data_IF_178636221167
#
_entry.id   IF_178636221167
#
_cell.length_a   1.000
_cell.length_b   1.000
_cell.length_c   1.000
_cell.angle_alpha   90.00
_cell.angle_beta   90.00
_cell.angle_gamma   90.00
#
_symmetry.space_group_name_H-M   'P 1'
#
loop_
_entity.id
_entity.type
_entity.pdbx_description
1 polymer ?
#
# COMPACT_ATOMS: atom_id res chain seq x y z
N UNK A 1 -22.97 -12.59 -38.50
CA UNK A 1 -22.51 -11.62 -37.49
C UNK A 1 -23.59 -11.91 -36.33
N UNK A 2 -22.68 -12.40 -35.07
CA UNK A 2 -22.11 -11.99 -34.28
C UNK A 2 -22.73 -11.07 -33.57
N UNK A 3 -23.35 -11.30 -32.06
CA UNK A 3 -22.54 -11.88 -31.13
C UNK A 3 -24.22 -11.41 -29.93
N UNK A 4 -24.11 -13.10 -29.20
CA UNK A 4 -24.79 -12.81 -28.05
C UNK A 4 -24.31 -11.94 -26.42
N UNK A 5 -24.99 -11.83 -25.62
CA UNK A 5 -24.55 -12.10 -24.03
C UNK A 5 -24.74 -9.82 -23.85
N UNK A 6 -25.60 -9.69 -23.04
CA UNK A 6 -25.46 -10.16 -21.30
C UNK A 6 -27.17 -9.66 -21.05
N UNK A 7 -27.54 -10.44 -19.66
CA UNK A 7 -28.94 -10.26 -19.12
C UNK A 7 -28.27 -9.62 -17.96
N UNK A 8 -29.40 -8.41 -17.26
CA UNK A 8 -29.38 -8.20 -15.86
C UNK A 8 -30.55 -7.91 -15.19
N UNK A 9 -31.44 -8.09 -14.42
CA UNK A 9 -32.42 -8.27 -13.79
C UNK A 9 -32.09 -6.71 -12.79
N UNK A 10 -33.27 -6.16 -12.47
CA UNK A 10 -33.06 -5.56 -11.31
C UNK A 10 -34.04 -3.68 -11.85
N UNK A 11 -34.85 -3.52 -12.62
CA UNK A 11 -35.59 -1.68 -12.28
C UNK A 11 -36.86 -2.54 -11.73
N UNK A 12 -36.86 -2.01 -10.37
CA UNK A 12 -38.31 -1.96 -9.30
C UNK A 12 -38.48 -0.69 -9.74
N UNK A 13 -39.17 -0.41 -10.98
CA UNK A 13 -39.92 1.08 -11.05
C UNK A 13 -41.25 1.02 -11.44
N UNK A 14 -42.39 0.11 -10.29
CA UNK A 14 -43.51 0.61 -11.00
C UNK A 14 -44.32 1.92 -11.29
N UNK A 15 -44.53 2.27 -12.08
CA UNK A 15 -45.54 3.25 -12.56
C UNK A 15 -46.09 2.37 -13.84
N UNK A 16 -47.03 2.70 -13.17
CA UNK A 16 -48.21 2.04 -14.69
C UNK A 16 -49.68 2.87 -14.05
N UNK A 17 -50.05 3.76 -13.72
CA UNK A 17 -51.26 4.16 -14.60
C UNK A 17 -52.85 3.91 -14.66
N UNK A 18 -53.54 4.97 -13.57
CA UNK A 18 -54.99 4.34 -14.26
C UNK A 18 -55.93 6.21 -13.22
N UNK A 19 -55.75 7.35 -13.44
CA UNK A 19 -56.86 8.15 -14.56
C UNK A 19 -56.85 8.84 -15.35
N UNK A 20 -57.42 8.95 -16.42
CA UNK A 20 -57.91 9.93 -17.09
C UNK A 20 -58.11 11.23 -15.98
N UNK A 21 -57.47 11.80 -15.43
CA UNK A 21 -57.69 12.84 -15.23
C UNK A 21 -56.52 13.90 -15.18
N UNK A 22 -56.51 14.76 -16.15
CA UNK A 22 -55.37 15.75 -16.41
C UNK A 22 -55.11 16.80 -15.54
N UNK A 23 -54.73 16.66 -14.64
CA UNK A 23 -53.45 17.69 -13.43
C UNK A 23 -52.77 16.28 -12.44
N UNK A 24 -51.72 16.45 -13.38
CA UNK A 24 -50.18 15.94 -12.23
C UNK A 24 -49.86 17.31 -11.83
N UNK A 25 -49.38 17.26 -10.79
CA UNK A 25 -48.89 18.02 -10.13
C UNK A 25 -47.52 17.37 -9.96
N UNK A 26 -46.56 18.37 -11.03
CA UNK A 26 -44.70 17.61 -11.14
C UNK A 26 -44.21 18.76 -10.12
N UNK A 27 -44.06 17.16 -9.25
CA UNK A 27 -42.60 17.37 -7.91
C UNK A 27 -41.56 18.29 -8.56
N UNK A 28 -41.02 19.53 -8.45
CA UNK A 28 -39.82 19.92 -9.45
C UNK A 28 -38.85 19.38 -9.57
N UNK A 29 -38.42 18.49 -8.33
CA UNK A 29 -36.91 17.79 -8.35
C UNK A 29 -36.42 16.66 -8.66
N UNK A 30 -35.92 16.13 -9.89
CA UNK A 30 -35.51 14.47 -9.72
C UNK A 30 -34.08 14.79 -9.19
N UNK A 31 -33.56 13.64 -7.88
CA UNK A 31 -32.42 13.58 -7.89
C UNK A 31 -31.61 12.74 -8.59
N UNK A 32 -30.08 13.34 -9.18
CA UNK A 32 -29.29 12.80 -10.15
C UNK A 32 -28.74 11.79 -8.85
N UNK A 33 -28.58 10.61 -9.60
CA UNK A 33 -27.93 9.57 -9.30
C UNK A 33 -26.43 10.09 -8.68
N UNK A 34 -26.03 10.10 -7.09
CA UNK A 34 -24.57 10.10 -7.01
C UNK A 34 -24.79 11.64 -6.16
N UNK A 35 -25.44 12.44 -5.94
CA UNK A 35 -25.43 13.92 -5.31
C UNK A 35 -26.65 13.57 -3.92
N UNK A 36 -25.65 13.94 -2.76
CA UNK A 36 -26.71 13.52 -1.26
C UNK A 36 -27.41 14.68 -1.21
N UNK A 37 -28.58 14.48 -1.19
CA UNK A 37 -29.98 14.95 -0.99
C UNK A 37 -29.71 16.13 0.21
N UNK A 38 -29.87 17.26 0.46
CA UNK A 38 -30.01 18.56 1.38
C UNK A 38 -31.35 18.12 1.52
N UNK A 39 -31.08 18.22 3.65
CA UNK A 39 -32.66 18.02 4.45
C UNK A 39 -33.54 19.47 3.96
N UNK A 40 -33.13 20.57 3.20
CA UNK A 40 -34.01 21.38 2.92
C UNK A 40 -34.90 21.03 1.53
N UNK A 41 -34.06 20.84 0.71
CA UNK A 41 -34.60 19.76 -0.64
C UNK A 41 -35.56 19.07 -0.30
N UNK A 42 -35.51 18.11 0.59
CA UNK A 42 -36.28 17.15 1.03
C UNK A 42 -37.74 17.76 1.34
N UNK A 43 -37.22 18.45 2.54
CA UNK A 43 -38.58 19.00 3.20
C UNK A 43 -39.16 19.69 1.96
N UNK A 44 -38.65 20.78 1.16
CA UNK A 44 -39.70 21.63 -0.08
C UNK A 44 -40.55 20.57 -0.87
N UNK A 45 -40.08 19.10 -1.01
CA UNK A 45 -41.05 18.34 -1.69
C UNK A 45 -41.71 17.63 -0.54
N UNK A 46 -41.87 17.61 0.71
CA UNK A 46 -42.92 17.25 1.35
C UNK A 46 -43.72 18.36 1.74
N UNK A 47 -43.43 20.00 1.67
CA UNK A 47 -44.66 20.52 1.19
C UNK A 47 -45.15 21.03 0.42
N UNK A 48 -44.72 20.86 -1.15
CA UNK A 48 -45.21 20.72 -2.09
C UNK A 48 -46.90 19.71 -1.99
N UNK A 49 -46.01 18.36 -1.24
CA UNK A 49 -46.88 17.18 -1.43
C UNK A 49 -47.52 17.36 -0.29
N UNK A 50 -47.89 17.95 0.60
CA UNK A 50 -48.64 18.24 1.74
C UNK A 50 -49.62 19.38 1.67
N UNK A 51 -48.91 20.32 0.23
CA UNK A 51 -50.44 21.04 -0.24
C UNK A 51 -51.29 20.31 -0.81
N UNK A 52 -50.73 19.66 -1.69
CA UNK A 52 -51.49 18.56 -3.08
C UNK A 52 -52.34 17.68 -2.23
N UNK A 53 -51.65 17.30 -1.19
CA UNK A 53 -53.03 16.53 0.11
C UNK A 53 -54.02 17.42 0.05
N UNK A 54 -54.03 18.53 0.77
CA UNK A 54 -54.58 19.40 1.60
C UNK A 54 -55.91 19.67 0.44
N UNK A 55 -55.18 19.61 -0.48
CA UNK A 55 -56.10 20.33 -2.38
C UNK A 55 -57.22 18.71 -2.59
N UNK A 56 -56.78 17.78 -2.01
CA UNK A 56 -57.54 16.69 -2.11
C UNK A 56 -58.78 16.44 -1.26
N UNK A 57 -57.88 17.15 0.01
CA UNK A 57 -58.67 16.60 1.50
C UNK A 57 -60.19 17.54 1.62
N UNK A 58 -60.04 18.85 0.72
CA UNK A 58 -61.21 19.43 0.39
C UNK A 58 -62.56 18.83 0.04
N UNK A 59 -63.77 19.15 0.71
CA UNK A 59 -65.00 18.55 0.42
C UNK A 59 -66.05 19.31 -0.97
N UNK A 60 -65.40 20.39 -1.12
CA UNK A 60 -66.18 21.11 -2.57
C UNK A 60 -65.77 20.27 -3.49
N UNK A 61 -67.11 20.20 -4.24
CA UNK A 61 -67.30 19.25 -5.58
C UNK A 61 -66.32 20.07 -6.58
N UNK A 62 -65.81 19.50 -7.18
CA UNK A 62 -64.73 19.46 -8.93
C UNK A 62 -66.31 19.34 -9.73
N UNK A 63 -66.81 20.71 -10.37
CA UNK A 63 -67.56 20.15 -11.65
C UNK A 63 -66.83 19.61 -12.58
N UNK A 64 -67.85 18.47 -12.91
CA UNK A 64 -67.59 18.03 -13.94
C UNK A 64 -67.26 18.68 -15.55
N UNK A 65 -66.69 18.09 -16.71
CA UNK A 65 -66.10 18.57 -17.75
C UNK A 65 -67.54 18.61 -18.56
N UNK A 66 -67.85 19.82 -19.25
CA UNK A 66 -68.49 20.44 -19.97
C UNK A 66 -69.20 19.82 -20.89
N UNK A 67 -70.61 19.56 -20.99
CA UNK A 67 -70.96 17.97 -22.19
C UNK A 67 -70.55 18.88 -23.53
N UNK A 68 -70.52 17.90 -24.61
CA UNK A 68 -70.50 18.21 -25.90
C UNK A 68 -71.10 18.83 -26.56
N UNK A 69 -71.21 19.84 -27.42
CA UNK A 69 -72.07 20.91 -27.95
C UNK A 69 -72.67 19.88 -28.81
N UNK A 70 -74.29 20.62 -29.23
CA UNK A 70 -75.10 19.94 -29.60
C UNK A 70 -74.87 20.12 -31.44
N UNK A 71 -74.72 19.23 -32.26
CA UNK A 71 -74.76 19.15 -33.72
C UNK A 71 -75.43 20.61 -34.62
N UNK A 72 -74.83 21.19 -35.23
CA UNK A 72 -75.33 21.62 -35.96
C UNK A 72 -76.27 21.63 -36.91
N UNK A 73 -77.23 22.54 -37.00
CA UNK A 73 -78.84 22.22 -37.83
C UNK A 73 -78.08 22.08 -39.55
N UNK A 74 -78.19 20.91 -40.59
CA UNK A 74 -78.33 21.33 -41.89
C UNK A 74 -78.83 22.27 -42.51
N UNK A 75 -77.83 23.00 -43.62
CA UNK A 75 -77.79 24.12 -43.95
C UNK A 75 -79.12 23.25 -45.49
N UNK A 76 -80.08 24.47 -45.69
CA UNK A 76 -81.35 24.12 -46.79
C UNK A 76 -80.37 24.84 -48.18
N UNK A 77 -80.86 24.68 -49.13
CA UNK A 77 -80.46 24.99 -50.48
C UNK A 77 -80.12 26.23 -50.95
N UNK A 78 -80.82 27.35 -50.05
CA UNK A 78 -80.93 28.74 -49.92
C UNK A 78 -80.84 29.14 -48.75
N UNK A 79 -80.60 28.93 -47.74
CA UNK A 79 -80.44 29.81 -46.79
C UNK A 79 -78.75 29.45 -45.86
N UNK A 80 -78.60 30.42 -44.94
CA UNK A 80 -76.94 30.07 -43.82
C UNK A 80 -77.51 28.87 -43.22
N UNK A 81 -76.40 28.05 -42.61
CA UNK A 81 -76.37 26.87 -41.46
C UNK A 81 -77.25 27.73 -40.57
N UNK A 82 -77.93 26.53 -39.68
CA UNK A 82 -78.71 27.38 -38.51
C UNK A 82 -77.51 27.42 -37.65
N UNK A 83 -77.98 27.79 -36.20
CA UNK A 83 -77.59 28.03 -34.81
C UNK A 83 -76.93 26.62 -34.41
N UNK A 84 -75.98 26.33 -34.06
CA UNK A 84 -74.93 25.67 -33.04
C UNK A 84 -76.51 25.02 -32.03
N UNK A 85 -76.37 23.57 -31.59
CA UNK A 85 -77.45 23.32 -30.16
C UNK A 85 -76.88 23.62 -29.05
N UNK A 86 -77.05 24.06 -27.68
CA UNK A 86 -76.82 24.62 -26.87
C UNK A 86 -75.74 23.44 -26.22
N UNK A 87 -74.83 23.73 -25.55
CA UNK A 87 -73.95 22.78 -24.58
C UNK A 87 -74.81 21.70 -23.68
N UNK A 88 -74.47 20.50 -23.73
CA UNK A 88 -74.92 19.64 -22.88
C UNK A 88 -75.06 19.66 -21.36
N UNK A 89 -75.51 19.32 -20.09
CA UNK A 89 -75.39 19.82 -19.02
C UNK A 89 -73.66 19.15 -18.56
N UNK A 90 -73.51 19.82 -17.95
CA UNK A 90 -71.93 18.72 -17.41
C UNK A 90 -71.95 17.88 -16.79
N UNK A 91 -71.24 16.87 -16.61
CA UNK A 91 -71.52 15.48 -16.27
C UNK A 91 -71.39 15.37 -14.86
N UNK A 92 -71.69 14.29 -14.61
CA UNK A 92 -71.97 14.63 -12.48
C UNK A 92 -70.60 14.91 -12.04
N UNK A 93 -70.24 15.50 -10.63
CA UNK A 93 -69.55 15.84 -9.68
C UNK A 93 -68.68 14.77 -9.37
N UNK A 94 -67.50 14.70 -10.18
CA UNK A 94 -66.72 13.81 -9.16
C UNK A 94 -66.83 14.16 -7.05
N UNK A 95 -67.45 12.16 -6.74
CA UNK A 95 -67.64 12.36 -5.75
C UNK A 95 -65.86 12.09 -5.32
N UNK A 96 -65.25 12.48 -4.78
CA UNK A 96 -63.91 12.15 -4.17
C UNK A 96 -64.41 11.51 -2.80
N UNK A 97 -64.39 10.08 -2.30
CA UNK A 97 -64.39 9.09 -1.35
C UNK A 97 -63.19 9.34 -0.54
N UNK A 98 -63.45 9.94 0.57
CA UNK A 98 -62.10 10.28 1.57
C UNK A 98 -61.47 8.69 1.92
N UNK A 99 -62.51 7.61 2.01
CA UNK A 99 -62.08 6.47 2.40
C UNK A 99 -60.75 6.15 1.48
N UNK A 100 -60.40 6.00 0.44
CA UNK A 100 -60.19 5.79 -0.50
C UNK A 100 -58.61 6.51 -0.56
N UNK A 101 -57.99 7.06 0.02
CA UNK A 101 -57.14 7.85 0.18
C UNK A 101 -56.01 7.38 0.78
N UNK A 102 -56.02 6.06 0.28
CA UNK A 102 -54.62 4.73 0.96
C UNK A 102 -53.34 5.23 0.83
N UNK A 103 -52.48 6.46 2.13
CA UNK A 103 -50.92 7.13 2.49
C UNK A 103 -50.50 5.57 2.96
N UNK A 104 -50.44 4.96 1.83
CA UNK A 104 -49.74 3.19 2.01
C UNK A 104 -48.15 3.48 2.30
N UNK A 105 -47.77 3.75 3.52
CA UNK A 105 -46.71 3.57 4.23
C UNK A 105 -47.10 3.47 5.50
N UNK A 106 -47.34 2.35 5.68
CA UNK A 106 -47.46 1.90 7.20
C UNK A 106 -46.92 1.33 7.73
N UNK A 107 -45.73 2.07 8.53
CA UNK A 107 -44.55 1.46 9.51
C UNK A 107 -43.83 2.40 9.39
N UNK A 108 -42.80 2.26 10.69
CA UNK A 108 -41.18 3.17 11.07
C UNK A 108 -40.38 2.41 11.43
N UNK A 109 -39.43 1.86 11.00
CA UNK A 109 -38.49 1.30 11.24
C UNK A 109 -37.71 1.31 12.75
N UNK A 110 -37.34 0.21 13.61
CA UNK A 110 -36.69 0.80 15.06
C UNK A 110 -35.58 1.87 14.70
N UNK A 111 -35.35 2.31 15.67
CA UNK A 111 -33.70 2.99 15.58
C UNK A 111 -32.52 2.17 15.54
N UNK A 112 -31.79 2.56 14.11
CA UNK A 112 -30.84 1.50 14.18
C UNK A 112 -31.18 0.43 12.41
N UNK A 113 -32.18 0.84 12.19
CA UNK A 113 -32.71 -0.22 11.08
C UNK A 113 -33.19 0.70 9.74
N UNK A 114 -32.91 -0.22 9.26
CA UNK A 114 -33.50 0.85 7.17
C UNK A 114 -34.65 0.44 6.79
N UNK A 115 -34.70 1.11 5.92
CA UNK A 115 -36.32 0.49 5.32
C UNK A 115 -35.97 -0.34 4.14
N UNK A 116 -35.94 -2.02 4.35
CA UNK A 116 -35.20 -2.79 3.32
C UNK A 116 -36.18 -3.16 2.38
N UNK A 117 -37.89 -2.68 2.49
CA UNK A 117 -38.94 -2.84 1.31
C UNK A 117 -40.35 -2.07 1.97
N UNK A 118 -40.54 -1.70 0.81
CA UNK A 118 -42.18 -1.39 1.12
C UNK A 118 -43.07 -2.00 0.04
N UNK A 119 -43.91 -2.89 0.43
CA UNK A 119 -44.93 -3.93 -0.28
C UNK A 119 -46.15 -3.21 -0.91
N UNK A 120 -46.88 -3.85 -1.64
CA UNK A 120 -47.93 -2.76 -2.46
C UNK A 120 -48.95 -2.31 -1.60
N UNK A 121 -48.87 -3.26 -0.41
CA UNK A 121 -49.68 -2.90 0.80
C UNK A 121 -49.79 -1.80 1.89
N UNK A 122 -48.57 -1.26 1.37
CA UNK A 122 -47.99 -0.25 2.03
C UNK A 122 -47.03 -0.72 3.23
N UNK A 123 -46.82 -1.62 3.47
CA UNK A 123 -46.01 -2.08 4.88
C UNK A 123 -44.71 -1.72 4.43
N UNK A 124 -44.08 -1.44 5.53
CA UNK A 124 -42.71 -1.43 5.56
C UNK A 124 -41.62 -2.79 6.21
N UNK A 125 -41.52 -3.39 5.36
CA UNK A 125 -40.24 -4.24 6.06
C UNK A 125 -39.08 -3.42 6.17
N UNK A 126 -38.27 -3.82 7.46
CA UNK A 126 -37.43 -3.52 7.99
C UNK A 126 -35.90 -3.95 7.93
N UNK A 127 -35.20 -3.71 7.58
CA UNK A 127 -33.72 -4.35 7.48
C UNK A 127 -33.28 -3.84 9.01
N UNK A 128 -32.87 -5.23 10.09
CA UNK A 128 -32.07 -4.96 11.10
C UNK A 128 -30.68 -4.60 10.50
N UNK A 129 -30.17 -3.23 11.38
CA UNK A 129 -28.78 -2.78 11.46
C UNK A 129 -28.04 -3.95 12.62
N UNK A 130 -28.45 -4.74 13.16
CA UNK A 130 -27.80 -5.55 13.84
C UNK A 130 -28.93 -7.05 14.13
N UNK A 131 -28.43 -8.32 13.95
CA UNK A 131 -29.13 -9.22 14.47
C UNK A 131 -28.82 -10.05 16.22
N UNK A 132 -29.55 -10.87 16.31
CA UNK A 132 -29.51 -11.29 17.43
C UNK A 132 -27.84 -12.05 17.87
N UNK A 133 -26.96 -11.62 16.97
CA UNK A 133 -25.64 -12.07 16.71
C UNK A 133 -24.83 -11.19 17.02
N UNK A 134 -25.16 -10.00 17.32
CA UNK A 134 -24.37 -8.62 17.46
C UNK A 134 -24.02 -8.24 15.92
N UNK A 135 -24.31 -8.22 14.90
CA UNK A 135 -23.72 -8.38 13.63
C UNK A 135 -24.40 -6.97 12.66
N UNK A 136 -23.47 -5.87 12.54
CA UNK A 136 -23.76 -4.68 11.56
C UNK A 136 -24.32 -5.25 10.75
N UNK A 137 -25.28 -4.64 9.45
CA UNK A 137 -25.33 -5.15 7.97
C UNK A 137 -25.80 -3.87 7.56
N UNK A 138 -25.05 -3.32 6.56
CA UNK A 138 -25.44 -2.40 5.39
C UNK A 138 -25.04 -2.71 3.76
N UNK A 139 -25.93 -2.71 3.17
CA UNK A 139 -25.84 -2.85 1.45
C UNK A 139 -26.43 -4.47 1.14
N UNK A 140 -27.07 -4.67 0.40
CA UNK A 140 -27.90 -5.77 -0.14
C UNK A 140 -26.16 -6.63 -0.69
N UNK A 141 -26.60 -7.80 -0.31
CA UNK A 141 -26.23 -9.14 0.08
C UNK A 141 -25.08 -9.36 0.88
N UNK A 142 -25.10 -8.50 1.79
CA UNK A 142 -23.72 -8.14 2.90
C UNK A 142 -24.61 -9.63 4.05
N UNK A 143 -23.60 -10.26 4.71
CA UNK A 143 -23.73 -11.29 5.78
C UNK A 143 -24.99 -12.25 5.27
N UNK A 144 -25.37 -12.52 3.78
CA UNK A 144 -26.80 -13.52 3.85
C UNK A 144 -26.52 -15.32 3.73
N UNK A 145 -24.96 -15.43 3.92
CA UNK A 145 -24.47 -16.80 4.10
C UNK A 145 -24.42 -16.81 5.81
N UNK A 146 -24.57 -15.97 6.68
CA UNK A 146 -23.92 -15.90 8.07
C UNK A 146 -25.09 -16.95 8.95
N UNK A 147 -24.60 -17.83 9.38
CA UNK A 147 -25.11 -19.29 10.15
C UNK A 147 -26.02 -18.72 11.68
N UNK A 148 -26.91 -18.10 11.81
CA UNK A 148 -27.40 -17.73 12.81
C UNK A 148 -26.82 -18.63 14.28
N UNK A 149 -26.49 -18.17 14.96
CA UNK A 149 -26.15 -18.50 16.65
C UNK A 149 -24.41 -18.51 15.69
N UNK A 150 -23.83 -18.50 15.07
CA UNK A 150 -22.32 -18.64 14.81
C UNK A 150 -22.04 -17.44 13.99
N UNK A 151 -20.95 -16.88 13.86
CA UNK A 151 -20.53 -15.54 12.99
C UNK A 151 -20.90 -14.75 13.82
N UNK A 152 -20.21 -13.87 14.66
CA UNK A 152 -21.58 -13.07 15.76
C UNK A 152 -20.06 -11.81 15.59
N UNK A 153 -20.89 -10.90 15.90
CA UNK A 153 -20.39 -9.47 16.00
C UNK A 153 -19.17 -9.18 14.57
N UNK A 154 -19.39 -9.27 13.41
CA UNK A 154 -19.25 -8.94 12.57
C UNK A 154 -19.91 -7.39 11.48
N UNK A 155 -19.23 -6.69 10.80
CA UNK A 155 -19.65 -4.99 10.58
C UNK A 155 -19.48 -5.74 8.95
N UNK A 156 -19.90 -5.30 8.67
CA UNK A 156 -20.48 -5.66 7.04
C UNK A 156 -21.06 -4.10 6.24
N UNK A 157 -20.21 -3.46 5.61
CA UNK A 157 -21.01 -2.13 5.13
C UNK A 157 -20.37 -2.20 3.06
N UNK A 158 -21.35 -2.22 2.42
CA UNK A 158 -21.31 -2.60 1.53
C UNK A 158 -21.67 -3.90 0.44
N UNK A 159 -21.94 -3.66 -0.99
CA UNK A 159 -22.78 -4.29 -1.62
C UNK A 159 -21.27 -5.89 -1.63
N UNK A 160 -22.58 -7.19 -0.99
CA UNK A 160 -21.35 -8.41 -0.63
C UNK A 160 -20.80 -8.10 0.09
N UNK A 161 -20.48 -7.58 1.15
CA UNK A 161 -19.76 -7.43 2.43
C UNK A 161 -19.84 -8.98 3.07
N UNK A 162 -18.45 -9.47 3.52
CA UNK A 162 -18.87 -10.61 4.26
C UNK A 162 -19.79 -11.46 3.55
N UNK A 163 -20.47 -11.60 2.43
CA UNK A 163 -21.46 -12.41 1.72
C UNK A 163 -21.27 -13.52 2.24
N UNK A 164 -20.04 -14.27 1.70
CA UNK A 164 -20.15 -16.09 2.24
C UNK A 164 -19.68 -16.59 3.25
N UNK A 165 -19.93 -15.59 4.74
CA UNK A 165 -19.28 -16.16 5.57
C UNK A 165 -20.14 -16.51 6.43
N UNK A 166 -19.51 -17.87 6.63
CA UNK A 166 -20.51 -19.40 7.82
C UNK A 166 -20.06 -19.04 9.27
N UNK A 167 -19.07 -19.13 9.53
CA UNK A 167 -18.47 -19.34 10.62
C UNK A 167 -17.70 -18.09 11.43
N UNK A 168 -17.25 -17.49 10.63
CA UNK A 168 -16.17 -16.09 10.46
C UNK A 168 -16.86 -15.46 12.05
N UNK A 169 -16.15 -15.00 12.57
CA UNK A 169 -16.51 -14.03 14.15
C UNK A 169 -15.54 -13.50 14.07
N UNK A 170 -16.65 -11.57 14.50
CA UNK A 170 -15.23 -10.31 14.85
C UNK A 170 -14.93 -9.66 13.70
N UNK A 171 -15.20 -9.52 12.22
CA UNK A 171 -14.89 -9.40 11.24
C UNK A 171 -15.11 -7.69 11.26
N UNK A 172 -14.25 -7.00 10.27
CA UNK A 172 -14.89 -5.85 10.31
C UNK A 172 -14.73 -5.56 8.22
N UNK A 173 -15.62 -5.80 7.46
CA UNK A 173 -16.11 -5.24 6.08
C UNK A 173 -16.34 -4.24 5.54
N UNK A 174 -15.77 -2.73 5.35
CA UNK A 174 -16.22 -2.30 4.57
C UNK A 174 -16.32 -1.66 3.15
N UNK A 175 -16.43 -1.73 2.33
CA UNK A 175 -16.61 -1.71 0.48
C UNK A 175 -17.46 -2.44 0.07
N UNK A 176 -17.64 -2.45 -0.96
CA UNK A 176 -18.29 -3.56 -1.95
C UNK A 176 -17.41 -5.02 -2.16
N UNK A 177 -17.47 -5.94 -1.98
CA UNK A 177 -16.95 -7.43 -2.07
C UNK A 177 -15.64 -7.41 -0.87
N UNK A 178 -16.18 -6.56 -0.13
CA UNK A 178 -14.75 -6.49 1.08
C UNK A 178 -15.11 -8.30 1.79
N UNK A 179 -14.25 -8.48 2.23
CA UNK A 179 -14.14 -10.16 2.88
C UNK A 179 -15.33 -10.83 2.27
N UNK A 180 -15.17 -10.81 1.14
CA UNK A 180 -16.62 -11.58 0.52
C UNK A 180 -16.44 -13.20 0.62
N UNK A 181 -15.96 -13.72 0.21
CA UNK A 181 -15.26 -15.35 0.34
C UNK A 181 -14.70 -15.61 1.87
N UNK A 182 -14.94 -14.80 2.92
CA UNK A 182 -14.19 -15.46 4.29
C UNK A 182 -15.55 -16.65 4.63
N UNK A 183 -14.71 -17.83 5.14
CA UNK A 183 -15.98 -18.84 5.50
C UNK A 183 -15.90 -18.69 6.90
N UNK A 184 -14.63 -19.14 7.39
CA UNK A 184 -14.29 -19.46 8.82
C UNK A 184 -13.33 -18.35 9.47
N UNK A 185 -12.26 -17.33 8.76
CA UNK A 185 -11.65 -16.44 9.31
C UNK A 185 -12.04 -15.46 10.17
N UNK A 186 -11.51 -15.10 11.41
CA UNK A 186 -12.00 -14.38 12.62
C UNK A 186 -11.00 -13.39 12.51
N UNK A 187 -11.15 -11.80 13.26
CA UNK A 187 -10.85 -10.91 13.20
C UNK A 187 -10.37 -9.77 12.72
N UNK A 188 -10.81 -10.39 11.22
CA UNK A 188 -10.27 -9.29 10.18
C UNK A 188 -10.84 -7.99 9.73
N UNK A 189 -10.33 -7.37 9.18
CA UNK A 189 -10.10 -5.92 9.45
C UNK A 189 -9.97 -5.78 7.82
N UNK A 190 -11.01 -5.59 6.58
CA UNK A 190 -11.39 -5.49 5.09
C UNK A 190 -11.79 -3.83 5.01
N UNK A 191 -11.12 -2.67 4.75
CA UNK A 191 -11.45 -1.67 4.32
C UNK A 191 -11.24 -1.21 3.17
N UNK A 192 -12.32 -1.35 1.92
CA UNK A 192 -11.92 -1.20 0.85
C UNK A 192 -12.65 -2.10 -0.64
N UNK A 193 -12.89 -1.49 -1.50
CA UNK A 193 -13.54 -2.40 -2.46
C UNK A 193 -12.79 -3.71 -2.71
N UNK A 194 -12.67 -5.07 -3.08
CA UNK A 194 -12.28 -5.58 -2.79
C UNK A 194 -11.06 -6.31 -1.60
N UNK A 195 -10.97 -5.56 -0.81
CA UNK A 195 -10.03 -5.60 0.14
C UNK A 195 -10.16 -7.02 0.90
N UNK A 196 -9.55 -7.94 0.96
CA UNK A 196 -8.84 -9.17 1.43
C UNK A 196 -10.36 -10.64 0.79
N UNK A 197 -10.63 -10.03 0.08
CA UNK A 197 -11.96 -10.90 -0.41
C UNK A 197 -12.05 -12.11 -0.73
N UNK A 198 -10.61 -12.82 -0.30
CA UNK A 198 -10.85 -14.40 -0.73
C UNK A 198 -10.47 -15.21 0.19
N UNK A 199 -10.62 -14.49 1.65
CA UNK A 199 -10.06 -15.10 2.98
C UNK A 199 -10.92 -16.21 3.67
N UNK A 200 -10.57 -17.59 2.80
CA UNK A 200 -11.21 -19.04 3.29
C UNK A 200 -11.18 -18.68 4.94
N UNK A 201 -10.27 -18.89 5.05
CA UNK A 201 -9.99 -19.43 6.94
C UNK A 201 -8.93 -18.62 7.85
N UNK A 202 -8.46 -17.28 7.05
CA UNK A 202 -7.21 -16.84 7.15
C UNK A 202 -7.96 -15.82 8.54
N UNK A 203 -7.11 -16.03 9.36
CA UNK A 203 -7.85 -14.99 11.23
C UNK A 203 -6.69 -13.83 11.21
N UNK A 204 -7.15 -12.54 12.04
CA UNK A 204 -6.19 -11.65 12.35
C UNK A 204 -5.62 -10.90 11.25
N UNK A 205 -6.21 -11.04 9.89
CA UNK A 205 -5.24 -10.11 8.75
C UNK A 205 -5.94 -8.59 8.59
N UNK A 206 -5.44 -7.25 8.92
CA UNK A 206 -5.78 -6.30 8.49
C UNK A 206 -5.49 -5.84 7.08
N UNK A 207 -6.37 -5.39 5.74
CA UNK A 207 -6.55 -5.29 4.87
C UNK A 207 -7.30 -3.46 4.55
N UNK A 208 -6.64 -2.63 3.83
CA UNK A 208 -6.84 -1.30 4.02
C UNK A 208 -6.19 -0.85 2.53
N UNK A 209 -7.23 -0.86 1.93
CA UNK A 209 -7.11 -0.63 0.39
C UNK A 209 -7.86 -1.40 -0.78
N UNK A 210 -8.07 -0.53 -1.43
CA UNK A 210 -8.56 -1.21 -3.17
C UNK A 210 -7.64 -2.66 -3.53
N UNK A 211 -8.17 -3.99 -3.37
CA UNK A 211 -7.64 -5.26 -3.69
C UNK A 211 -6.38 -5.26 -3.08
N UNK A 212 -6.49 -4.63 -1.56
CA UNK A 212 -5.29 -5.35 -0.31
C UNK A 212 -5.55 -6.63 0.19
N UNK A 213 -4.52 -7.48 -0.37
CA UNK A 213 -4.81 -9.06 0.26
C UNK A 213 -5.56 -9.65 -0.44
N UNK A 214 -6.49 -9.50 -1.67
CA UNK A 214 -7.25 -9.80 -2.23
C UNK A 214 -7.25 -11.62 -2.44
N UNK A 215 -6.49 -11.50 -2.52
CA UNK A 215 -5.83 -13.30 -3.36
C UNK A 215 -5.84 -14.30 -1.67
N UNK A 216 -5.88 -13.95 -0.53
CA UNK A 216 -5.53 -14.41 0.53
C UNK A 216 -6.07 -15.50 0.97
N UNK A 217 -6.10 -16.99 1.00
CA UNK A 217 -7.08 -17.83 1.41
C UNK A 217 -6.85 -18.79 2.42
N UNK A 218 -5.78 -18.85 3.28
CA UNK A 218 -5.33 -19.17 4.57
C UNK A 218 -4.46 -18.37 5.67
N UNK A 219 -3.71 -17.58 5.03
CA UNK A 219 -2.81 -16.45 5.45
C UNK A 219 -3.47 -15.93 6.68
N UNK A 220 -2.46 -15.60 8.17
CA UNK A 220 -2.88 -15.35 8.69
C UNK A 220 -1.56 -14.12 9.21
N UNK A 221 -2.40 -13.49 10.18
CA UNK A 221 -1.77 -11.65 10.54
C UNK A 221 -0.80 -11.11 10.09
N UNK A 222 -1.54 -11.16 8.87
CA UNK A 222 -0.74 -10.08 7.74
C UNK A 222 -1.25 -8.90 8.36
N UNK A 223 -0.63 -7.53 7.66
CA UNK A 223 -1.17 -6.13 7.65
C UNK A 223 -0.94 -5.48 6.25
N UNK A 224 -1.94 -5.67 5.16
CA UNK A 224 -1.68 -4.55 3.94
C UNK A 224 -2.49 -3.55 4.24
N UNK A 225 -1.94 -2.49 4.15
CA UNK A 225 -1.96 -1.22 4.08
C UNK A 225 -1.35 -0.31 2.23
N UNK A 226 -2.33 0.15 1.43
CA UNK A 226 -2.30 0.08 -0.02
C UNK A 226 -3.03 -0.49 -0.96
N UNK A 227 -3.51 0.40 -1.92
CA UNK A 227 -3.80 -0.39 -3.01
C UNK A 227 -3.03 -1.36 -3.87
N UNK A 228 -3.81 -2.52 -3.83
CA UNK A 228 -2.81 -3.91 -4.28
C UNK A 228 -1.49 -4.48 -2.97
N UNK A 229 -1.72 -3.54 -2.14
CA UNK A 229 -0.48 -4.35 -1.12
C UNK A 229 -0.91 -5.70 -0.56
N UNK A 230 -0.48 -6.81 -1.14
CA UNK A 230 -0.22 -8.02 -1.01
C UNK A 230 -1.37 -8.90 -1.64
N UNK A 231 -1.49 -8.18 -2.49
CA UNK A 231 -2.45 -9.05 -3.61
C UNK A 231 -2.50 -10.19 -4.21
N UNK A 232 -1.28 -11.28 -3.68
CA UNK A 232 -1.47 -12.47 -4.39
C UNK A 232 -0.96 -13.30 -3.37
N UNK A 233 -1.28 -12.81 -1.89
CA UNK A 233 -0.55 -13.39 -0.65
C UNK A 233 -1.79 -14.67 -0.69
N UNK A 234 -1.82 -16.00 -0.65
CA UNK A 234 -2.48 -17.02 -0.73
C UNK A 234 -2.45 -17.82 0.85
N UNK A 235 -1.39 -18.44 1.46
CA UNK A 235 -0.96 -18.91 2.42
C UNK A 235 0.40 -18.03 3.58
N UNK A 236 0.83 -17.23 2.57
CA UNK A 236 1.96 -16.59 3.57
C UNK A 236 1.38 -15.50 5.09
N UNK A 237 1.83 -16.27 5.91
CA UNK A 237 1.76 -15.86 7.27
C UNK A 237 2.74 -14.64 7.58
N UNK A 238 1.99 -13.37 8.62
CA UNK A 238 2.92 -12.75 9.54
C UNK A 238 3.82 -11.26 8.81
N UNK A 239 2.98 -11.07 7.15
CA UNK A 239 3.39 -9.80 6.58
C UNK A 239 3.06 -9.02 6.89
N UNK A 240 3.80 -7.80 6.51
CA UNK A 240 3.44 -6.15 6.71
C UNK A 240 3.73 -6.05 5.38
N UNK A 241 2.81 -5.26 4.82
CA UNK A 241 3.23 -4.40 3.61
C UNK A 241 1.96 -3.12 3.76
N UNK A 242 3.14 -1.89 3.58
CA UNK A 242 2.14 -0.87 3.61
C UNK A 242 2.98 0.14 2.77
N UNK A 243 2.12 0.34 1.27
CA UNK A 243 2.38 1.26 0.22
C UNK A 243 1.57 0.57 -0.93
N UNK A 244 1.50 1.28 -2.27
CA UNK A 244 1.12 0.34 -3.11
C UNK A 244 1.94 -0.48 -3.97
N UNK A 245 1.42 -1.47 -4.02
CA UNK A 245 1.48 -2.91 -4.74
C UNK A 245 2.93 -3.17 -3.59
N UNK A 246 3.25 -2.64 -2.26
CA UNK A 246 3.99 -3.26 -1.11
C UNK A 246 3.82 -5.20 -1.40
N UNK A 247 4.95 -6.32 -1.60
CA UNK A 247 4.61 -7.69 -1.64
C UNK A 247 3.53 -8.24 -2.37
N UNK A 248 3.13 -7.26 -3.54
CA UNK A 248 2.18 -7.94 -4.73
C UNK A 248 2.27 -9.10 -4.60
N UNK A 249 3.28 -9.62 -5.25
CA UNK A 249 3.96 -11.18 -5.75
C UNK A 249 4.06 -12.19 -4.62
N UNK A 250 3.68 -11.83 -3.66
CA UNK A 250 3.86 -12.88 -2.19
C UNK A 250 2.81 -13.98 -2.69
N UNK A 251 3.25 -14.91 -2.25
CA UNK A 251 2.14 -16.53 -2.52
C UNK A 251 2.62 -16.83 -1.44
N UNK A 252 3.33 -17.72 -0.64
CA UNK A 252 3.45 -18.28 0.84
C UNK A 252 5.08 -17.71 1.78
N UNK A 253 5.44 -16.66 1.17
CA UNK A 253 6.25 -15.95 1.47
C UNK A 253 5.52 -15.72 3.29
N UNK A 254 6.91 -15.59 4.69
CA UNK A 254 6.46 -15.66 5.46
C UNK A 254 7.12 -14.45 6.02
N UNK A 255 6.50 -13.62 7.16
CA UNK A 255 7.28 -12.67 7.87
C UNK A 255 7.96 -11.65 7.18
N UNK A 256 7.57 -11.07 6.14
CA UNK A 256 8.19 -9.73 5.29
C UNK A 256 7.87 -9.00 5.89
N UNK A 257 8.56 -7.75 6.27
CA UNK A 257 8.06 -6.37 6.26
C UNK A 257 8.65 -5.52 4.76
N UNK A 258 7.56 -4.82 4.04
CA UNK A 258 7.49 -4.11 3.34
C UNK A 258 6.90 -2.87 3.38
N UNK A 259 7.51 -1.24 3.51
CA UNK A 259 7.32 -0.33 3.54
C UNK A 259 7.77 -0.03 2.77
N UNK A 260 6.95 0.91 1.45
CA UNK A 260 7.21 1.87 0.73
C UNK A 260 6.32 1.24 -1.21
N UNK A 261 5.83 1.77 -1.65
CA UNK A 261 5.16 1.88 -3.19
C UNK A 261 6.61 0.54 -3.53
N UNK A 262 5.99 -0.61 -4.62
CA UNK A 262 6.65 -1.58 -5.00
C UNK A 262 8.02 -1.93 -3.90
N UNK A 263 7.68 -1.64 -2.77
CA UNK A 263 8.77 -2.52 -2.20
C UNK A 263 8.42 -3.99 -1.69
N UNK A 264 9.38 -4.89 -2.09
CA UNK A 264 9.62 -6.56 -2.13
C UNK A 264 8.06 -7.13 -3.27
N UNK A 265 7.98 -5.95 -3.97
CA UNK A 265 6.79 -6.45 -5.14
C UNK A 265 7.08 -7.82 -6.05
N UNK A 266 8.36 -8.72 -6.30
CA UNK A 266 8.31 -9.76 -6.68
C UNK A 266 8.28 -10.81 -6.09
N UNK A 267 7.77 -10.73 -4.71
CA UNK A 267 8.61 -11.69 -3.84
C UNK A 267 7.69 -12.65 -3.73
N UNK A 268 7.84 -14.09 -3.91
CA UNK A 268 6.68 -14.97 -4.15
C UNK A 268 7.28 -16.08 -2.89
N UNK A 269 7.97 -16.54 -2.60
CA UNK A 269 8.78 -17.51 -1.57
C UNK A 269 9.28 -17.22 -0.56
N UNK A 270 10.36 -15.98 -0.70
CA UNK A 270 11.23 -15.47 0.16
C UNK A 270 10.49 -15.27 1.90
N UNK A 271 11.22 -15.26 2.57
CA UNK A 271 11.21 -14.82 4.23
C UNK A 271 11.76 -14.16 4.80
N UNK A 272 11.27 -13.55 5.92
CA UNK A 272 12.09 -12.99 6.41
C UNK A 272 13.23 -11.71 6.35
N UNK A 273 12.23 -10.84 5.32
CA UNK A 273 13.10 -9.69 4.03
C UNK A 273 12.08 -8.76 4.68
N UNK A 274 13.16 -7.84 5.58
CA UNK A 274 13.04 -6.50 5.26
C UNK A 274 12.96 -5.05 3.73
N UNK A 275 11.63 -4.56 3.54
CA UNK A 275 12.36 -3.82 2.56
C UNK A 275 11.46 -2.61 2.54
N UNK A 276 12.34 -1.65 3.23
CA UNK A 276 12.04 -0.03 3.66
C UNK A 276 12.44 1.05 2.76
N UNK A 277 11.71 1.30 1.59
CA UNK A 277 12.06 2.53 0.37
C UNK A 277 10.98 2.10 -0.61
N UNK A 278 10.75 2.95 -1.73
CA UNK A 278 10.31 2.67 -3.06
C UNK A 278 11.07 1.81 -3.27
N UNK A 279 10.64 0.70 -4.07
CA UNK A 279 11.18 -0.34 -4.86
C UNK A 279 12.06 -1.26 -4.27
N UNK A 280 12.34 -0.96 -2.77
CA UNK A 280 13.40 -1.46 -1.99
C UNK A 280 13.09 -3.25 -2.71
N UNK A 281 14.13 -4.16 -2.52
CA UNK A 281 14.19 -5.76 -2.78
C UNK A 281 12.81 -5.80 -4.11
N UNK A 282 12.78 -5.30 -4.95
CA UNK A 282 12.15 -4.93 -6.35
C UNK A 282 11.84 -6.38 -7.14
N UNK A 283 12.77 -6.88 -7.24
CA UNK A 283 13.41 -8.30 -7.71
C UNK A 283 13.22 -9.40 -6.89
N UNK A 284 13.25 -9.40 -6.18
CA UNK A 284 13.14 -10.68 -4.94
C UNK A 284 12.76 -11.61 -5.48
N UNK A 285 12.77 -13.21 -5.22
CA UNK A 285 11.74 -13.69 -5.50
C UNK A 285 11.79 -15.25 -4.30
N UNK A 286 13.12 -15.58 -4.54
CA UNK A 286 13.28 -16.93 -2.92
C UNK A 286 13.96 -16.13 -2.02
N UNK A 287 14.57 -14.94 -2.72
CA UNK A 287 15.85 -14.54 -1.50
C UNK A 287 15.08 -14.39 0.09
N UNK A 288 16.04 -14.65 1.11
CA UNK A 288 15.03 -14.73 2.80
C UNK A 288 16.19 -14.07 3.32
N UNK A 289 15.69 -13.19 4.29
CA UNK A 289 16.97 -12.75 5.54
C UNK A 289 17.27 -11.95 5.18
N UNK A 290 16.91 -11.06 3.89
CA UNK A 290 17.87 -9.68 3.36
C UNK A 290 16.86 -8.46 4.24
N UNK A 291 17.92 -7.49 4.44
CA UNK A 291 17.55 -6.02 4.72
C UNK A 291 17.98 -5.69 3.88
N UNK A 292 17.14 -4.36 3.08
CA UNK A 292 16.86 -3.27 2.11
C UNK A 292 16.28 -1.98 3.05
N UNK A 293 17.10 -1.21 3.00
CA UNK A 293 16.69 0.23 3.58
C UNK A 293 17.47 1.40 2.69
N UNK A 294 16.41 1.88 1.52
CA UNK A 294 16.64 3.18 1.32
C UNK A 294 15.45 2.41 -0.77
N UNK A 295 15.25 3.72 -1.28
CA UNK A 295 15.14 3.57 -2.54
C UNK A 295 16.09 2.86 -3.49
N UNK A 296 15.18 1.93 -4.10
CA UNK A 296 15.93 0.79 -4.90
C UNK A 296 17.10 0.05 -4.17
N UNK A 297 17.18 0.02 -2.65
CA UNK A 297 18.42 -0.91 -2.03
C UNK A 297 17.71 -2.22 -2.56
N UNK A 298 18.95 -3.10 -2.74
CA UNK A 298 18.34 -4.68 -3.25
C UNK A 298 17.52 -4.70 -4.30
N UNK A 299 17.87 -3.80 -5.71
CA UNK A 299 16.52 -3.98 -6.25
C UNK A 299 17.11 -4.93 -7.26
N UNK A 300 17.83 -5.52 -8.07
CA UNK A 300 18.34 -6.99 -8.68
C UNK A 300 18.41 -7.98 -8.26
N UNK A 301 17.95 -8.19 -6.99
CA UNK A 301 18.31 -8.99 -5.93
C UNK A 301 16.87 -10.20 -6.03
N UNK A 302 17.29 -11.56 -6.52
CA UNK A 302 16.38 -12.09 -7.30
C UNK A 302 16.28 -13.56 -6.19
N UNK A 303 17.24 -14.26 -5.89
CA UNK A 303 17.59 -15.41 -4.87
C UNK A 303 18.84 -15.37 -3.67
N UNK A 304 19.11 -14.54 -3.90
CA UNK A 304 20.49 -14.25 -2.89
C UNK A 304 19.58 -14.06 -1.49
N UNK A 305 20.35 -14.23 -0.30
CA UNK A 305 19.86 -14.43 0.76
C UNK A 305 20.83 -13.48 1.71
N UNK A 306 20.68 -13.04 3.05
CA UNK A 306 21.22 -12.87 4.03
C UNK A 306 22.16 -11.30 3.76
N UNK A 307 21.44 -10.31 2.91
CA UNK A 307 21.96 -9.27 2.60
C UNK A 307 21.79 -7.90 3.11
N UNK A 308 22.13 -7.03 3.85
CA UNK A 308 22.10 -6.02 4.25
C UNK A 308 22.69 -4.74 3.20
N UNK A 309 21.51 -4.18 2.72
CA UNK A 309 22.09 -2.88 2.00
C UNK A 309 21.16 -1.71 2.61
N UNK A 310 21.92 -0.43 2.93
CA UNK A 310 21.18 0.81 3.77
C UNK A 310 21.66 1.81 2.40
N UNK A 311 20.81 2.36 2.14
CA UNK A 311 20.99 3.75 1.32
C UNK A 311 20.76 3.91 -0.06
N UNK A 312 20.04 5.37 -0.61
CA UNK A 312 19.57 5.26 -2.41
C UNK A 312 20.26 4.26 -3.01
N UNK A 313 20.05 3.48 -3.63
CA UNK A 313 20.41 1.84 -4.55
C UNK A 313 21.90 0.91 -3.59
N UNK A 314 21.56 1.57 -2.48
CA UNK A 314 22.26 0.47 -1.64
C UNK A 314 22.53 -1.33 -1.99
N UNK A 315 23.35 -1.90 -2.61
CA UNK A 315 23.31 -2.99 -3.42
C UNK A 315 22.57 -3.24 -4.34
N UNK A 316 22.06 -2.19 -5.48
CA UNK A 316 21.27 -2.26 -6.56
C UNK A 316 21.61 -3.79 -7.59
N UNK A 317 23.25 -4.12 -7.56
CA UNK A 317 23.34 -4.82 -8.66
C UNK A 317 23.41 -5.93 -7.89
N UNK A 318 23.37 -6.11 -6.53
CA UNK A 318 23.99 -7.59 -5.80
C UNK A 318 22.58 -8.11 -6.03
N UNK A 319 23.31 -9.84 -6.41
CA UNK A 319 22.12 -10.49 -6.56
C UNK A 319 23.24 -12.12 -5.79
N UNK A 320 24.48 -12.40 -5.36
CA UNK A 320 24.59 -13.23 -4.55
C UNK A 320 23.88 -12.88 -3.22
N UNK A 321 24.74 -13.43 -2.09
CA UNK A 321 24.43 -13.86 -0.82
C UNK A 321 25.29 -13.57 0.59
N UNK A 322 25.11 -13.25 1.16
CA UNK A 322 25.68 -12.72 3.02
C UNK A 322 26.67 -11.50 2.33
N UNK A 323 26.25 -10.49 1.63
CA UNK A 323 26.87 -9.29 1.36
C UNK A 323 26.39 -7.89 2.60
N UNK A 324 27.28 -6.64 3.13
CA UNK A 324 27.07 -5.78 3.28
C UNK A 324 27.04 -4.45 2.69
N UNK A 325 25.98 -3.66 2.05
CA UNK A 325 26.55 -2.28 1.09
C UNK A 325 25.97 -1.32 1.83
N UNK A 326 26.73 -0.36 1.96
CA UNK A 326 26.31 0.31 2.77
C UNK A 326 26.98 2.05 1.85
N UNK A 327 25.63 2.57 1.30
CA UNK A 327 25.78 3.59 0.25
C UNK A 327 26.57 2.70 -0.86
N UNK A 328 27.09 1.87 -1.38
CA UNK A 328 27.55 0.97 -2.21
C UNK A 328 26.65 0.63 -3.26
N UNK A 329 26.68 0.39 -4.54
CA UNK A 329 25.89 0.00 -5.72
C UNK A 329 25.47 -1.51 -5.28
N UNK A 330 27.02 -2.59 -4.61
CA UNK A 330 26.99 -3.84 -4.76
C UNK A 330 27.53 -3.63 -6.01
N UNK A 331 27.98 -5.49 -6.29
CA UNK A 331 28.55 -6.09 -7.24
C UNK A 331 27.94 -7.59 -7.59
N UNK A 332 27.29 -7.49 -9.22
CA UNK A 332 26.72 -8.93 -9.49
C UNK A 332 27.45 -10.09 -9.07
N UNK A 333 26.58 -11.00 -8.44
CA UNK A 333 26.86 -12.42 -8.14
C UNK A 333 28.19 -12.80 -7.02
N UNK A 334 28.57 -11.26 -6.33
CA UNK A 334 29.34 -11.13 -5.04
C UNK A 334 28.83 -11.67 -4.18
N UNK A 335 29.60 -12.61 -3.18
CA UNK A 335 29.38 -13.52 -1.90
C UNK A 335 30.10 -12.90 -0.73
N UNK A 336 29.47 -13.18 0.70
CA UNK A 336 30.40 -12.65 1.86
C UNK A 336 31.26 -11.44 1.59
N UNK A 337 30.74 -10.28 1.37
CA UNK A 337 31.36 -9.18 1.24
C UNK A 337 31.06 -7.89 1.61
N UNK A 338 31.41 -6.97 2.75
CA UNK A 338 31.26 -5.97 3.24
C UNK A 338 31.77 -4.87 2.30
N UNK A 339 31.08 -3.77 1.51
CA UNK A 339 31.02 -2.61 0.78
C UNK A 339 30.43 -1.57 1.41
N UNK A 340 30.95 -0.04 2.38
CA UNK A 340 31.01 0.61 2.48
C UNK A 340 31.48 1.80 1.91
N UNK A 341 30.51 2.78 1.45
CA UNK A 341 30.75 4.06 0.18
C UNK A 341 30.78 3.92 -1.14
N UNK A 342 31.32 4.82 -2.10
CA UNK A 342 30.89 4.64 -3.17
C UNK A 342 32.00 5.73 -3.68
N UNK A 343 31.91 5.99 -5.26
CA UNK A 343 33.27 6.57 -5.79
C UNK A 343 33.06 8.27 -5.28
N UNK A 344 31.55 8.68 -4.96
CA UNK A 344 32.33 10.14 -3.70
C UNK A 344 32.04 9.94 -2.92
N UNK A 345 32.73 9.24 -2.25
CA UNK A 345 33.28 8.89 -0.49
C UNK A 345 34.03 9.23 -0.57
N UNK A 346 34.57 10.37 -0.10
CA UNK A 346 36.02 10.64 -0.02
C UNK A 346 37.09 9.97 1.53
N UNK A 347 36.09 10.26 2.83
CA UNK A 347 36.55 9.77 3.24
C UNK A 347 36.21 8.92 4.76
N UNK A 348 36.67 7.68 5.66
CA UNK A 348 35.65 7.12 6.30
C UNK A 348 36.56 7.25 7.78
N UNK A 349 35.40 7.40 8.50
CA UNK A 349 36.05 8.39 9.93
C UNK A 349 35.15 6.69 10.69
N UNK A 350 36.05 6.30 11.52
CA UNK A 350 35.73 4.73 12.34
C UNK A 350 36.37 4.95 13.83
N UNK A 351 35.52 5.28 14.92
CA UNK A 351 35.71 6.06 15.81
C UNK A 351 36.58 4.89 16.86
N UNK A 352 37.24 5.32 18.06
CA UNK A 352 37.93 4.04 19.05
C UNK A 352 39.02 3.30 18.14
N UNK A 353 39.55 3.68 17.16
CA UNK A 353 40.88 2.81 16.69
C UNK A 353 41.69 4.14 16.27
N UNK A 354 40.99 5.26 15.93
CA UNK A 354 42.36 6.11 15.16
C UNK A 354 42.94 7.25 16.83
N UNK A 355 44.35 6.85 16.52
CA UNK A 355 45.14 7.40 17.63
C UNK A 355 45.35 6.50 19.35
N UNK A 356 44.75 5.32 18.93
CA UNK A 356 44.89 3.93 19.96
C UNK A 356 45.73 3.18 20.27
N UNK A 357 46.61 2.77 20.64
CA UNK A 357 48.08 2.23 21.26
C UNK A 357 47.76 0.86 21.24
N UNK A 358 47.51 -0.13 21.08
CA UNK A 358 47.85 -1.74 22.00
C UNK A 358 48.39 -1.95 22.70
N UNK A 359 49.14 -2.63 23.94
CA UNK A 359 50.15 -3.18 24.75
C UNK A 359 49.75 -4.44 24.35
N UNK A 360 49.09 -5.10 23.20
CA UNK A 360 48.86 -6.50 23.17
C UNK A 360 50.33 -7.03 22.09
N UNK A 361 51.16 -7.74 22.78
CA UNK A 361 52.30 -8.04 22.21
C UNK A 361 52.26 -8.56 20.92
N UNK A 362 51.19 -9.36 20.40
CA UNK A 362 51.04 -10.22 19.28
C UNK A 362 49.98 -9.10 18.29
N UNK A 363 49.90 -8.12 18.56
CA UNK A 363 49.20 -7.21 17.41
C UNK A 363 50.04 -7.25 16.66
N UNK A 364 49.75 -6.93 14.97
CA UNK A 364 49.92 -6.94 13.14
C UNK A 364 49.81 -5.38 13.22
N UNK A 365 50.59 -5.18 12.66
CA UNK A 365 50.21 -3.64 11.57
C UNK A 365 49.48 -4.35 10.59
N UNK A 366 48.30 -3.54 10.14
CA UNK A 366 47.70 -3.18 9.09
C UNK A 366 47.94 -2.45 8.38
N UNK A 367 48.01 -2.95 6.53
CA UNK A 367 48.11 -2.06 5.36
C UNK A 367 47.12 -1.94 4.63
N UNK A 368 46.90 -0.71 3.83
CA UNK A 368 46.47 -0.74 2.89
C UNK A 368 47.12 -1.49 2.15
N UNK A 369 46.76 -2.19 0.81
CA UNK A 369 47.47 -2.90 -0.45
C UNK A 369 46.91 -2.00 -1.58
N UNK A 370 46.80 -2.60 -2.85
CA UNK A 370 46.95 -2.21 -3.94
C UNK A 370 45.60 -1.91 -4.29
N UNK A 371 44.83 -2.54 -4.10
CA UNK A 371 43.62 -3.03 -4.33
C UNK A 371 42.45 -2.09 -3.58
N UNK A 372 42.94 -1.18 -2.36
CA UNK A 372 42.64 -0.58 -1.49
C UNK A 372 41.76 -1.40 -0.23
N UNK A 373 42.40 -2.85 -0.16
CA UNK A 373 41.88 -3.52 1.06
C UNK A 373 42.88 -3.53 2.06
N UNK A 374 42.07 -3.45 3.31
CA UNK A 374 43.39 -3.79 4.55
C UNK A 374 43.17 -4.97 4.71
N UNK A 375 44.31 -5.47 5.22
CA UNK A 375 45.29 -6.57 5.44
C UNK A 375 46.50 -6.63 5.94
N UNK A 376 47.28 -7.54 6.02
CA UNK A 376 48.77 -7.43 7.07
C UNK A 376 49.80 -8.31 6.06
N UNK A 377 51.13 -7.73 6.13
CA UNK A 377 52.16 -7.95 5.63
C UNK A 377 52.69 -9.61 5.92
N UNK A 378 52.86 -10.33 5.40
CA UNK A 378 53.62 -11.61 5.71
C UNK A 378 54.83 -11.69 5.52
N UNK A 379 55.64 -12.41 6.25
CA UNK A 379 57.18 -12.21 5.95
C UNK A 379 57.96 -13.94 6.08
N UNK A 380 57.01 -14.70 5.93
CA UNK A 380 57.29 -16.00 6.53
C UNK A 380 58.29 -16.40 4.96
N UNK A 381 59.37 -17.13 5.27
CA UNK A 381 60.15 -18.00 4.18
C UNK A 381 58.87 -18.55 3.59
N UNK A 382 58.09 -19.51 4.16
CA UNK A 382 56.66 -20.02 3.23
C UNK A 382 56.13 -18.91 1.88
N UNK A 383 56.36 -17.73 2.35
CA UNK A 383 55.70 -17.15 1.00
C UNK A 383 56.99 -16.08 0.38
N UNK A 384 58.12 -16.49 0.42
CA UNK A 384 59.83 -16.05 -0.41
C UNK A 384 60.05 -17.34 -1.25
N UNK A 385 60.41 -16.59 -2.19
CA UNK A 385 61.42 -17.22 -3.37
C UNK A 385 63.14 -16.37 -3.37
N UNK A 386 63.91 -17.52 -4.21
CA UNK A 386 65.21 -16.90 -4.13
C UNK A 386 66.13 -16.08 -2.81
N UNK A 387 65.33 -16.74 -1.33
CA UNK A 387 66.31 -16.41 -0.68
C UNK A 387 67.46 -16.41 -0.46
N UNK A 388 68.14 -15.26 -1.05
CA UNK A 388 69.87 -15.48 -0.87
C UNK A 388 70.20 -14.30 0.44
N UNK A 389 71.52 -14.09 0.53
CA UNK A 389 72.19 -13.23 1.33
C UNK A 389 72.42 -12.06 0.05
N UNK A 390 72.57 -10.77 0.75
CA UNK A 390 72.42 -9.66 -0.04
C UNK A 390 73.77 -9.55 -0.24
N UNK A 391 75.04 -9.60 0.21
CA UNK A 391 76.21 -9.84 -0.16
C UNK A 391 76.73 -8.15 0.37
N UNK A 392 77.63 -7.55 -0.51
CA UNK A 392 78.05 -6.47 -0.87
C UNK A 392 77.02 -5.30 -0.18
N UNK A 393 75.33 -5.88 -0.39
CA UNK A 393 74.47 -4.51 -0.34
C UNK A 393 74.37 -4.04 1.20
N UNK A 394 74.70 -5.26 1.97
CA UNK A 394 74.32 -5.62 3.35
C UNK A 394 75.28 -4.51 4.29
N UNK A 395 76.31 -4.59 3.52
CA UNK A 395 77.32 -4.31 4.04
C UNK A 395 77.22 -2.33 4.20
N UNK A 396 76.59 -2.04 2.81
CA UNK A 396 76.53 -0.87 3.15
C UNK A 396 75.17 -0.16 4.21
N UNK A 397 74.47 -1.17 4.37
CA UNK A 397 73.25 -1.07 5.67
C UNK A 397 74.45 -0.14 6.95
N UNK A 398 75.48 -1.14 7.14
CA UNK A 398 76.71 -0.72 7.99
C UNK A 398 76.60 0.76 8.09
N UNK A 399 77.09 1.75 7.06
CA UNK A 399 77.30 2.96 6.84
C UNK A 399 75.81 3.97 6.90
N UNK A 400 74.52 3.47 7.31
CA UNK A 400 73.56 4.18 7.59
C UNK A 400 74.09 4.62 9.45
N UNK A 401 73.94 5.63 9.75
CA UNK A 401 74.14 6.30 10.96
C UNK A 401 72.70 6.75 11.89
N UNK A 402 72.76 5.70 12.88
CA UNK A 402 70.97 6.38 13.60
C UNK A 402 71.66 7.12 14.87
N UNK A 403 70.52 8.22 14.47
CA UNK A 403 70.62 9.20 15.21
C UNK A 403 69.34 8.68 16.45
N UNK A 404 69.56 10.15 17.75
CA UNK A 404 68.46 10.59 18.09
C UNK A 404 68.29 12.23 17.81
N UNK A 405 66.69 12.34 17.91
CA UNK A 405 66.43 13.46 17.78
C UNK A 405 64.76 13.99 18.14
N UNK A 406 64.56 15.16 18.47
CA UNK A 406 63.41 15.85 18.49
C UNK A 406 62.59 16.18 17.47
N UNK A 407 61.58 16.37 17.35
CA UNK A 407 60.99 17.06 16.47
C UNK A 407 60.93 18.86 16.49
N UNK A 408 61.33 19.45 15.40
CA UNK A 408 61.01 20.97 15.78
C UNK A 408 60.02 21.63 16.17
N UNK A 409 58.69 20.84 15.70
CA UNK A 409 57.28 21.14 16.37
C UNK A 409 56.85 20.40 17.63
N UNK A 410 56.68 20.76 18.47
CA UNK A 410 55.87 19.59 19.37
C UNK A 410 54.86 19.01 18.97
N UNK A 411 54.79 18.11 19.74
CA UNK A 411 53.01 16.90 19.31
C UNK A 411 52.19 18.06 20.13
N UNK A 412 50.84 17.30 19.23
CA UNK A 412 49.65 17.62 20.17
C UNK A 412 49.67 18.07 21.33
N UNK A 413 50.07 17.10 22.46
CA UNK A 413 50.05 17.53 23.79
C UNK A 413 51.43 18.08 24.60
N UNK A 414 51.85 19.07 23.15
CA UNK A 414 52.37 19.84 24.21
C UNK A 414 54.09 19.51 23.92
N UNK A 415 54.58 18.33 24.40
CA UNK A 415 55.78 17.43 24.60
C UNK A 415 56.43 17.32 23.03
N UNK A 416 57.99 17.13 23.40
CA UNK A 416 58.85 16.93 22.40
C UNK A 416 59.89 15.61 22.64
N UNK A 417 59.19 14.66 22.81
CA UNK A 417 60.06 13.20 23.02
C UNK A 417 61.47 13.26 22.49
N UNK A 418 62.50 12.25 22.83
CA UNK A 418 63.65 11.80 22.25
C UNK A 418 63.21 10.66 21.68
N UNK A 419 63.69 11.02 20.36
CA UNK A 419 63.26 9.86 19.36
C UNK A 419 64.67 9.24 18.22
N UNK A 420 64.47 7.82 17.82
CA UNK A 420 65.33 7.21 17.17
C UNK A 420 65.12 7.30 15.81
N UNK A 421 66.17 7.50 14.41
CA UNK A 421 65.64 7.27 13.22
C UNK A 421 66.98 7.58 12.51
N UNK A 422 66.89 7.63 11.72
CA UNK A 422 67.72 7.58 10.39
C UNK A 422 67.61 9.12 9.68
N UNK A 423 68.51 9.96 9.23
CA UNK A 423 68.16 11.44 8.36
C UNK A 423 68.24 11.08 7.01
N UNK A 424 67.12 11.57 6.50
CA UNK A 424 66.52 11.44 4.85
C UNK A 424 67.70 11.70 3.78
N UNK A 425 68.37 12.45 4.34
CA UNK A 425 69.57 13.06 3.70
C UNK A 425 70.79 11.88 3.92
N UNK A 426 71.21 11.45 4.59
CA UNK A 426 72.26 10.62 4.93
C UNK A 426 71.87 9.34 4.28
N UNK A 427 70.33 9.09 4.30
CA UNK A 427 69.81 7.85 3.46
C UNK A 427 70.17 7.93 2.40
N UNK A 428 69.86 9.09 1.89
CA UNK A 428 69.98 9.36 0.23
C UNK A 428 71.45 9.24 -0.33
N UNK A 429 72.56 9.37 0.72
CA UNK A 429 74.12 9.19 -0.03
C UNK A 429 74.24 7.71 0.24
N UNK A 430 73.46 7.05 0.91
CA UNK A 430 73.77 5.32 1.14
C UNK A 430 73.28 4.40 0.09
N UNK A 431 71.67 4.44 0.20
CA UNK A 431 70.54 3.91 -0.10
C UNK A 431 69.74 5.38 -1.65
N UNK A 432 69.92 5.65 -2.31
CA UNK A 432 69.37 6.84 -2.53
C UNK A 432 67.57 6.14 -3.07
N UNK A 433 67.59 4.89 -3.61
CA UNK A 433 66.64 4.55 -3.36
C UNK A 433 65.66 4.47 -2.81
N UNK A 434 66.20 4.50 -1.15
CA UNK A 434 65.17 4.25 0.09
C UNK A 434 64.76 5.98 0.60
N UNK A 435 64.64 7.03 -0.40
CA UNK A 435 64.34 8.16 -0.13
C UNK A 435 63.41 8.58 -0.99
N UNK A 436 62.48 9.16 -0.19
CA UNK A 436 60.87 9.98 -1.32
C UNK A 436 61.83 11.55 -1.32
N UNK A 437 61.60 11.88 -2.53
CA UNK A 437 62.42 13.48 -2.31
C UNK A 437 60.80 14.35 -2.95
N UNK A 438 60.91 15.29 -2.10
CA UNK A 438 59.79 16.40 -2.23
C UNK A 438 59.43 16.87 -3.72
N UNK A 439 58.62 17.75 -3.98
CA UNK A 439 58.42 18.67 -5.49
C UNK A 439 59.79 19.48 -5.52
N UNK A 440 60.60 19.72 -4.72
CA UNK A 440 61.77 20.55 -5.25
C UNK A 440 62.88 19.86 -5.23
N UNK A 441 63.14 18.27 -5.37
CA UNK A 441 63.75 17.54 -5.27
C UNK A 441 64.72 17.29 -3.98
N UNK A 442 64.82 17.72 -2.98
CA UNK A 442 65.12 17.39 -1.47
C UNK A 442 64.33 16.37 -1.13
N UNK A 443 65.40 15.86 -0.30
CA UNK A 443 64.93 14.32 0.68
C UNK A 443 63.74 14.97 1.65
N UNK A 444 63.21 14.00 1.82
CA UNK A 444 61.85 14.36 2.60
C UNK A 444 61.67 13.08 3.49
N UNK A 445 61.74 12.15 3.32
CA UNK A 445 61.37 10.84 3.98
C UNK A 445 62.20 9.81 3.54
N UNK A 446 62.27 8.48 4.57
CA UNK A 446 62.66 7.12 3.92
C UNK A 446 61.65 6.47 4.31
N UNK A 447 62.00 5.69 3.19
CA UNK A 447 60.80 4.22 2.50
C UNK A 447 61.00 3.39 3.31
N UNK A 448 60.72 3.55 4.58
CA UNK A 448 61.05 1.64 5.33
C UNK A 448 60.63 0.33 4.69
N UNK A 449 59.19 1.00 4.08
CA UNK A 449 58.46 -0.77 3.67
C UNK A 449 59.87 -1.02 2.63
N UNK A 450 60.79 -0.64 1.58
CA UNK A 450 61.41 -1.08 0.71
C UNK A 450 62.39 -1.61 1.34
N UNK A 451 62.99 -1.77 2.59
CA UNK A 451 64.31 -2.39 2.78
C UNK A 451 64.26 -3.76 2.94
N UNK A 452 63.55 -4.54 2.20
CA UNK A 452 63.05 -5.92 1.90
C UNK A 452 63.92 -6.79 0.91
#
# INVERSE_FOLDING_TARGET
MKKKLFSYSSMAGAILIASTASGQTQVPNTFQSGTPAVASEVNENFDVLEQAVQVLESTDPVPGPAGPEGPQGVQGPQGSAGPQGAQGPAGQDAIIDPGLVQSRVSGTCAVGSYIAAIAEDGSVTCGNGGDADANTRYGEGALVSNIAGSGLANTAIGLQALQNNTLGDWNTAIGADALGDNTEGRFNTAVGVNALWRNLTGSNNTATGVGALVGNTTGSSNTAAGRLALHNNTSGNDNVAVGMAALDGNTIGVNNTATGAYALFSNTEGMLNTGAGQSALYSNITGSSNTAIGEESLWSNTTGSENIAIGYRAGYATTGTMNISIANAGVAGESNTMRVGGANLQRSFVAGIRDVTTDVADAVTVVIDSNGQLGTVSSSLRYKEEVSEMGEASGRLLDLKPVTFRYKEARASGDKPLEYGLIAEEVAEVFPDLVVFNSQGQPETVKYRLLS
#
